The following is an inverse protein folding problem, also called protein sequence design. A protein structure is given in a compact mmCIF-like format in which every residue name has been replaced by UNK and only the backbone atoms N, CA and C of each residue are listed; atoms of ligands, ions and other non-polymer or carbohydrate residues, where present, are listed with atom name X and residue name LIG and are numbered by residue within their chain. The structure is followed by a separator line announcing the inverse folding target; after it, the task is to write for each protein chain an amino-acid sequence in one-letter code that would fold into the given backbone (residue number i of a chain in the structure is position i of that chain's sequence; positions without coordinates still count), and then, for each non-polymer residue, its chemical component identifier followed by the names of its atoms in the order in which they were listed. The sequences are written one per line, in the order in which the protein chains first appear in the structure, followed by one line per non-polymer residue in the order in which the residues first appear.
data_IF_684491679661
#
_entry.id   IF_684491679661
#
_cell.length_a   1.000
_cell.length_b   1.000
_cell.length_c   1.000
_cell.angle_alpha   90.00
_cell.angle_beta   90.00
_cell.angle_gamma   90.00
#
_symmetry.space_group_name_H-M   'P 1'
#
loop_
_entity.id
_entity.type
_entity.pdbx_description
1 polymer ?
#
# COMPACT_ATOMS: atom_id res chain seq x y z
N UNK A 1 2.79 7.02 7.80
CA UNK A 1 2.66 6.67 6.80
C UNK A 1 1.04 6.33 7.32
N UNK A 2 -0.27 6.96 6.78
CA UNK A 2 -1.30 7.63 7.19
C UNK A 2 -2.42 7.04 5.80
N UNK A 3 -2.96 5.84 5.67
CA UNK A 3 -3.66 5.37 4.75
C UNK A 3 -4.96 5.46 4.57
N UNK A 4 -5.70 6.59 4.06
CA UNK A 4 -6.93 6.31 4.14
C UNK A 4 -7.62 5.47 2.54
N UNK A 5 -9.02 5.80 2.76
CA UNK A 5 -9.60 4.43 1.18
C UNK A 5 -9.11 5.35 0.11
N UNK A 6 -9.16 6.59 0.43
CA UNK A 6 -9.34 7.37 -1.11
C UNK A 6 -7.77 8.38 -1.09
N UNK A 7 -7.53 9.46 -2.60
CA UNK A 7 -6.73 9.92 -2.70
C UNK A 7 -7.03 11.05 -1.94
N UNK A 8 -6.17 11.68 -1.02
CA UNK A 8 -6.16 12.31 0.05
C UNK A 8 -7.16 13.93 -0.89
N UNK A 9 -6.89 13.89 -2.18
CA UNK A 9 -7.76 14.87 -3.41
C UNK A 9 -9.40 14.77 -3.29
N UNK A 10 -10.07 13.87 -2.76
CA UNK A 10 -11.17 13.19 -2.41
C UNK A 10 -12.09 13.42 -1.58
N UNK A 11 -12.91 14.11 -1.74
CA UNK A 11 -14.03 14.71 -0.92
C UNK A 11 -14.63 13.93 0.16
N UNK A 12 -14.91 12.68 -0.32
CA UNK A 12 -15.78 11.85 0.25
C UNK A 12 -14.70 10.68 1.10
N UNK A 13 -13.04 11.25 1.48
CA UNK A 13 -12.14 10.06 2.18
C UNK A 13 -12.90 9.92 3.39
N UNK A 14 -12.36 8.85 3.89
CA UNK A 14 -13.07 8.35 5.50
C UNK A 14 -11.64 7.88 5.98
N UNK A 15 -11.82 7.49 7.51
CA UNK A 15 -11.16 7.20 8.13
C UNK A 15 -9.90 6.38 7.80
N UNK A 16 -8.39 5.96 8.31
CA UNK A 16 -7.62 5.18 7.66
C UNK A 16 -8.14 3.89 8.03
N UNK A 17 -7.47 2.89 7.09
CA UNK A 17 -7.83 1.71 7.23
C UNK A 17 -7.07 0.93 7.94
N UNK A 18 -5.58 0.96 7.93
CA UNK A 18 -4.83 0.40 8.89
C UNK A 18 -3.89 1.44 9.98
N UNK A 19 -3.12 1.11 10.60
CA UNK A 19 -2.52 1.91 11.49
C UNK A 19 -1.38 2.40 11.14
N UNK A 20 -0.75 3.40 11.43
CA UNK A 20 0.42 4.20 10.86
C UNK A 20 1.57 3.29 10.84
N UNK A 21 2.18 3.33 9.94
CA UNK A 21 3.33 2.43 9.88
C UNK A 21 4.57 3.16 9.84
N UNK A 22 4.92 4.02 9.59
CA UNK A 22 6.11 4.69 10.12
C UNK A 22 6.27 5.84 8.83
N UNK A 23 7.60 6.52 8.20
CA UNK A 23 8.33 6.31 7.24
C UNK A 23 9.57 5.81 6.89
N UNK A 24 9.56 5.47 5.54
CA UNK A 24 10.26 4.63 4.59
C UNK A 24 11.31 5.49 3.89
N UNK A 25 12.68 5.16 3.45
CA UNK A 25 13.61 6.16 2.50
C UNK A 25 14.31 5.05 1.85
N UNK A 26 14.56 5.17 0.45
CA UNK A 26 15.21 4.18 -0.34
C UNK A 26 16.16 5.08 -1.36
N UNK A 27 16.84 4.88 -2.15
CA UNK A 27 17.75 5.12 -3.35
C UNK A 27 16.65 4.32 -4.40
N UNK A 28 16.04 3.34 -4.70
CA UNK A 28 15.47 2.88 -5.18
C UNK A 28 13.73 2.91 -5.26
N UNK A 29 13.45 3.84 -5.93
CA UNK A 29 11.87 3.98 -6.66
C UNK A 29 11.11 2.98 -6.20
N UNK A 30 11.13 1.52 -6.78
CA UNK A 30 10.34 0.66 -7.27
C UNK A 30 10.61 -0.50 -5.39
N UNK A 31 11.86 -0.23 -5.15
CA UNK A 31 11.70 -1.22 -3.75
C UNK A 31 11.17 -0.06 -2.99
N UNK A 32 11.13 1.05 -2.85
CA UNK A 32 10.60 1.77 -1.77
C UNK A 32 8.77 1.42 -1.76
N UNK A 33 8.36 1.98 -3.16
CA UNK A 33 7.24 0.90 -3.33
C UNK A 33 6.65 -0.08 -2.96
N UNK A 34 7.51 -1.03 -3.00
CA UNK A 34 6.97 -2.33 -3.06
C UNK A 34 7.21 -2.66 -1.15
N UNK A 35 8.06 -1.91 -0.62
CA UNK A 35 8.33 -2.27 0.78
C UNK A 35 6.84 -1.32 1.38
N UNK A 36 6.65 -0.39 1.49
CA UNK A 36 5.75 0.13 1.48
C UNK A 36 4.39 -0.60 1.31
N UNK A 37 4.01 -0.96 0.17
CA UNK A 37 2.85 -1.29 -0.09
C UNK A 37 2.97 -3.20 0.40
N UNK A 38 3.97 -3.76 0.75
CA UNK A 38 4.31 -4.49 1.74
C UNK A 38 3.78 -4.39 3.03
N UNK A 39 4.28 -3.57 3.82
CA UNK A 39 4.11 -2.58 5.30
C UNK A 39 2.95 -2.28 5.38
N UNK A 40 2.35 -1.81 4.53
CA UNK A 40 0.44 -1.70 4.49
C UNK A 40 -0.23 -2.99 4.78
N UNK A 41 0.39 -3.86 3.86
CA UNK A 41 -0.79 -5.29 3.74
C UNK A 41 -0.11 -6.37 4.99
N UNK A 42 0.39 -5.84 5.62
CA UNK A 42 1.23 -6.50 7.04
C UNK A 42 0.15 -5.97 8.04
N UNK A 43 -0.48 -5.01 7.97
CA UNK A 43 -0.77 -4.69 9.45
C UNK A 43 -2.47 -5.08 9.44
N UNK A 44 -2.67 -5.03 10.74
CA UNK A 44 -4.01 -5.31 10.81
C UNK A 44 -5.17 -4.05 10.29
N UNK A 45 -6.33 -4.59 10.09
CA UNK A 45 -7.40 -3.68 9.92
C UNK A 45 -7.86 -2.80 10.53
N UNK A 46 -8.14 -1.83 10.24
CA UNK A 46 -8.79 -0.94 11.70
C UNK A 46 -10.40 -0.78 11.71
N UNK A 47 -11.27 -1.13 12.85
CA UNK A 47 -12.18 -1.22 12.89
C UNK A 47 -12.79 -0.29 12.54
N UNK A 48 -13.84 -0.13 12.13
CA UNK A 48 -14.63 0.61 11.73
C UNK A 48 -14.36 1.61 10.31
N UNK A 49 -13.53 1.62 9.77
CA UNK A 49 -12.90 1.41 8.47
C UNK A 49 -13.74 0.80 7.04
N UNK A 50 -13.67 1.59 5.92
CA UNK A 50 -14.29 0.75 4.78
C UNK A 50 -13.67 -0.43 4.29
N UNK A 51 -12.23 -0.58 5.01
CA UNK A 51 -11.85 -2.30 4.73
C UNK A 51 -12.41 -3.02 5.72
N UNK A 52 -12.97 -2.50 6.67
CA UNK A 52 -13.47 -3.67 7.60
C UNK A 52 -14.78 -3.71 7.03
N UNK A 53 -15.30 -2.98 6.18
CA UNK A 53 -16.62 -3.29 6.14
C UNK A 53 -16.72 -4.23 4.57
N UNK A 54 -15.61 -4.73 4.18
CA UNK A 54 -15.04 -5.48 2.67
C UNK A 54 -15.00 -6.94 3.21
N UNK A 55 -15.25 -7.80 2.76
CA UNK A 55 -14.84 -9.09 2.21
C UNK A 55 -13.63 -8.93 1.99
N UNK A 56 -12.64 -9.66 2.54
CA UNK A 56 -10.75 -10.32 2.11
C UNK A 56 -10.47 -11.09 1.59
N UNK A 57 -10.85 -11.10 0.19
CA UNK A 57 -11.32 -12.03 -0.57
C UNK A 57 -9.57 -12.05 -1.25
N UNK A 58 -9.10 -11.04 -1.15
CA UNK A 58 -8.15 -10.62 -2.16
C UNK A 58 -6.65 -11.09 -1.30
N UNK A 59 -6.39 -11.04 -0.10
CA UNK A 59 -5.27 -10.70 1.02
C UNK A 59 -4.72 -9.90 0.75
N UNK A 60 -5.20 -8.89 0.07
CA UNK A 60 -4.78 -7.60 -0.67
C UNK A 60 -5.33 -6.37 0.02
N UNK A 61 -4.78 -5.54 0.79
CA UNK A 61 -5.59 -4.20 1.61
C UNK A 61 -6.26 -3.89 0.14
N UNK A 62 -5.41 -3.34 -0.64
CA UNK A 62 -5.49 -2.17 -1.68
C UNK A 62 -6.52 -2.60 -2.62
N UNK A 63 -6.61 -4.13 -3.16
CA UNK A 63 -7.21 -4.73 -4.01
C UNK A 63 -8.61 -5.06 -3.25
N UNK A 64 -8.65 -5.60 -1.83
CA UNK A 64 -9.92 -5.39 -1.23
C UNK A 64 -10.38 -3.81 -1.01
N UNK A 65 -10.40 -3.05 -1.07
CA UNK A 65 -10.95 -1.89 -1.17
C UNK A 65 -11.32 -1.40 -2.27
N UNK A 66 -10.35 -1.77 -3.39
CA UNK A 66 -10.94 -1.18 -4.94
C UNK A 66 -10.26 -2.52 -6.03
N UNK A 67 -11.54 -3.37 -5.72
CA UNK A 67 -10.94 -4.46 -7.12
C UNK A 67 -10.89 -4.67 -8.07
N UNK A 68 -10.97 -3.61 -8.64
CA UNK A 68 -10.97 -2.92 -10.35
C UNK A 68 -9.42 -2.67 -10.17
N UNK A 69 -8.77 -2.42 -9.62
CA UNK A 69 -7.33 -1.82 -9.19
C UNK A 69 -6.32 -2.92 -9.45
N UNK A 70 -5.16 -2.55 -9.84
CA UNK A 70 -3.64 -3.67 -9.82
C UNK A 70 -2.31 -3.01 -9.41
N UNK A 71 -2.46 -2.58 -7.93
CA UNK A 71 -1.30 -1.92 -7.69
C UNK A 71 0.24 -2.04 -8.24
N UNK A 72 0.38 -4.00 -8.27
CA UNK A 72 1.57 -4.65 -8.79
C UNK A 72 2.36 -3.69 -10.07
N UNK A 73 1.44 -3.59 -11.13
CA UNK A 73 1.40 -3.56 -12.78
C UNK A 73 2.27 -2.17 -12.75
N UNK A 74 2.20 -1.29 -11.80
CA UNK A 74 3.41 -0.03 -12.11
C UNK A 74 4.51 -0.31 -11.81
N UNK A 75 5.10 -1.09 -10.47
CA UNK A 75 6.59 -1.86 -10.12
C UNK A 75 6.98 -2.79 -10.96
N UNK A 76 5.71 -3.60 -11.78
CA UNK A 76 6.02 -4.74 -12.70
C UNK A 76 7.09 -4.09 -13.96
N UNK A 77 6.09 -2.86 -14.34
CA UNK A 77 6.28 -2.08 -15.78
C UNK A 77 7.87 -1.15 -14.76
N UNK A 78 8.12 -0.41 -13.94
CA UNK A 78 8.90 -0.08 -13.67
C UNK A 78 10.30 -0.65 -13.29
N UNK A 79 10.01 -2.12 -12.88
CA UNK A 79 11.25 -2.81 -13.33
C UNK A 79 11.44 -3.20 -14.46
N UNK A 80 10.91 -3.64 -15.34
CA UNK A 80 11.14 -3.30 -16.95
C UNK A 80 11.85 -2.35 -17.82
N UNK A 81 11.29 -1.19 -17.41
CA UNK A 81 12.17 0.18 -17.53
C UNK A 81 13.23 0.76 -17.01
N UNK A 82 14.15 -0.48 -16.05
CA UNK A 82 15.47 -0.31 -15.19
C UNK A 82 15.25 0.72 -14.44
N UNK A 83 13.91 1.12 -13.60
CA UNK A 83 13.93 2.49 -12.56
C UNK A 83 14.23 1.45 -11.47
N UNK A 84 14.77 -0.13 -11.30
CA UNK A 84 14.84 -0.29 -10.02
C UNK A 84 14.71 -1.47 -9.63
N UNK A 85 14.51 -2.27 -8.52
CA UNK A 85 14.14 -4.09 -8.33
C UNK A 85 12.93 -3.54 -7.23
N UNK A 86 12.56 -4.83 -6.92
CA UNK A 86 11.26 -5.52 -5.91
C UNK A 86 11.66 -5.70 -4.78
N UNK A 87 13.13 -6.29 -4.96
CA UNK A 87 13.84 -6.84 -3.59
C UNK A 87 14.20 -5.83 -2.70
N UNK A 88 14.14 -5.89 -1.43
CA UNK A 88 14.66 -4.82 -0.68
C UNK A 88 15.22 -5.72 0.28
N UNK A 89 15.89 -4.87 1.42
CA UNK A 89 16.11 -5.17 2.96
C UNK A 89 15.67 -3.98 3.86
N UNK A 90 14.69 -4.41 4.91
CA UNK A 90 14.45 -3.61 5.38
C UNK A 90 14.99 -3.18 6.68
N UNK A 91 15.71 -2.12 7.00
CA UNK A 91 16.52 -1.93 7.95
C UNK A 91 15.48 -0.75 8.61
N UNK A 92 15.35 -1.14 10.36
CA UNK A 92 14.68 -0.14 11.05
C UNK A 92 16.17 0.77 12.34
N UNK A 93 15.87 1.66 11.95
CA UNK A 93 16.42 3.06 12.37
C UNK A 93 15.83 3.21 13.82
#
# INVERSE_FOLDING_TARGET
MDVSPYCDCHGENDAPIVPDVGMFASFDPVALDRACADAVNNQPVCKGSVLDEVEHVHHDHFTDVFPDTNWTSCLEHAKALGLGTDEYELIQI
#
